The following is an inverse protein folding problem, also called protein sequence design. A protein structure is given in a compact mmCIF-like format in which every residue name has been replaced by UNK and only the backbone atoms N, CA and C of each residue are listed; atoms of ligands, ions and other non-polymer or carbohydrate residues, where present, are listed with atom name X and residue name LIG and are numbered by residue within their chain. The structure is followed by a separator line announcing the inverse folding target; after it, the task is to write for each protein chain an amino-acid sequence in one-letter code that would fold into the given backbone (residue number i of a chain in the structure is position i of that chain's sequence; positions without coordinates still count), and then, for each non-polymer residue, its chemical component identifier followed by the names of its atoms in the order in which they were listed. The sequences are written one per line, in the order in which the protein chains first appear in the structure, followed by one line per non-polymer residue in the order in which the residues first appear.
data_IF_331892945382
#
_entry.id   IF_331892945382
#
_cell.length_a   1.000
_cell.length_b   1.000
_cell.length_c   1.000
_cell.angle_alpha   90.00
_cell.angle_beta   90.00
_cell.angle_gamma   90.00
#
_symmetry.space_group_name_H-M   'P 1'
#
loop_
_entity.id
_entity.type
_entity.pdbx_description
1 polymer ?
#
# COMPACT_ATOMS: atom_id res chain seq x y z
N UNK A 1 1.41 22.39 -10.39
CA UNK A 1 -0.33 21.78 -11.38
C UNK A 1 -0.39 20.50 -10.36
N UNK A 2 -1.68 20.83 -9.79
CA UNK A 2 -1.96 19.49 -9.18
C UNK A 2 -2.89 18.44 -10.23
N UNK A 3 -2.43 17.47 -9.91
CA UNK A 3 -2.55 16.48 -11.07
C UNK A 3 -3.39 15.14 -9.88
N UNK A 4 -4.37 14.79 -10.31
CA UNK A 4 -5.66 14.29 -9.81
C UNK A 4 -5.69 12.85 -10.62
N UNK A 5 -5.42 11.48 -9.91
CA UNK A 5 -5.30 10.14 -10.17
C UNK A 5 -6.19 9.67 -9.48
N UNK A 6 -7.53 9.10 -10.53
CA UNK A 6 -8.80 8.40 -10.30
C UNK A 6 -8.68 6.59 -10.44
N UNK A 7 -9.05 5.94 -8.98
CA UNK A 7 -8.74 4.67 -9.15
C UNK A 7 -10.06 4.26 -8.50
N UNK A 8 -10.13 2.63 -8.38
CA UNK A 8 -11.36 1.96 -7.62
C UNK A 8 -10.55 1.29 -6.57
N UNK A 9 -11.58 0.75 -6.04
CA UNK A 9 -11.04 -0.34 -4.67
C UNK A 9 -10.37 -1.64 -5.51
N UNK A 10 -10.53 -2.15 -6.80
CA UNK A 10 -9.94 -3.55 -7.08
C UNK A 10 -9.28 -2.72 -7.95
N UNK A 11 -7.98 -1.79 -8.01
CA UNK A 11 -7.12 -1.11 -8.83
C UNK A 11 -5.89 -0.99 -7.68
N UNK A 12 -5.07 -0.85 -7.99
CA UNK A 12 -3.73 -0.98 -7.32
C UNK A 12 -2.60 0.72 -7.82
N UNK A 13 -2.64 1.39 -7.43
CA UNK A 13 -1.76 2.86 -8.37
C UNK A 13 -0.28 2.61 -8.02
N UNK A 14 0.42 2.10 -9.06
CA UNK A 14 1.93 2.13 -9.15
C UNK A 14 2.28 3.26 -8.73
N UNK A 15 3.16 4.13 -7.95
CA UNK A 15 4.08 5.16 -8.53
C UNK A 15 5.65 4.71 -8.63
N UNK A 16 6.44 4.82 -9.47
CA UNK A 16 7.82 4.52 -9.94
C UNK A 16 8.42 5.39 -9.78
N UNK A 17 9.67 5.12 -8.58
CA UNK A 17 10.73 6.15 -8.70
C UNK A 17 11.36 5.76 -10.03
N UNK A 18 13.25 6.45 -9.78
CA UNK A 18 14.11 5.64 -10.22
C UNK A 18 14.83 4.32 -9.49
N UNK A 19 14.54 4.27 -8.26
CA UNK A 19 15.04 3.67 -7.33
C UNK A 19 14.22 2.81 -6.36
N UNK A 20 13.03 3.09 -6.68
CA UNK A 20 12.01 2.51 -5.70
C UNK A 20 11.07 2.47 -5.97
N UNK A 21 9.74 2.03 -5.55
CA UNK A 21 8.33 1.96 -5.99
C UNK A 21 7.41 1.83 -4.73
N UNK A 22 5.54 2.77 -4.82
CA UNK A 22 4.76 2.38 -4.05
C UNK A 22 3.73 1.88 -4.79
N UNK A 23 2.83 0.76 -4.00
CA UNK A 23 1.76 0.58 -4.36
C UNK A 23 0.72 1.34 -3.43
N UNK A 24 -0.65 1.77 -4.17
CA UNK A 24 -1.41 2.66 -3.43
C UNK A 24 -2.82 2.34 -3.47
N UNK A 25 -3.56 1.36 -2.48
CA UNK A 25 -4.70 1.21 -2.36
C UNK A 25 -5.84 1.51 -1.68
N UNK A 26 -7.45 1.59 -1.81
CA UNK A 26 -7.72 1.77 -0.85
C UNK A 26 -8.46 0.75 -0.19
N UNK A 27 -8.71 1.14 0.87
CA UNK A 27 -8.78 0.26 2.09
C UNK A 27 -10.43 0.10 1.53
N UNK A 28 -11.12 0.58 0.97
CA UNK A 28 -12.66 -0.15 0.49
C UNK A 28 -13.39 -0.32 1.22
N UNK A 29 -13.33 -0.72 2.58
CA UNK A 29 -14.11 -1.27 3.76
C UNK A 29 -13.39 -0.29 4.84
N UNK A 30 -13.93 -0.72 6.17
CA UNK A 30 -13.92 -0.26 7.31
C UNK A 30 -12.99 -1.64 7.86
N UNK A 31 -12.01 -1.53 8.34
CA UNK A 31 -11.06 -2.82 8.70
C UNK A 31 -9.84 -2.25 9.71
N UNK A 32 -9.32 -3.54 10.04
CA UNK A 32 -8.15 -3.15 11.30
C UNK A 32 -6.76 -4.27 10.45
N UNK A 33 -5.70 -3.81 10.23
CA UNK A 33 -4.35 -3.95 9.62
C UNK A 33 -3.58 -4.25 10.74
N UNK A 34 -3.37 -6.00 11.04
CA UNK A 34 -2.02 -6.24 11.94
C UNK A 34 -0.68 -6.70 11.69
N UNK A 35 0.44 -5.77 11.88
CA UNK A 35 1.40 -5.64 11.96
C UNK A 35 2.89 -6.22 12.48
N UNK A 36 3.08 -7.60 12.32
CA UNK A 36 4.07 -7.64 12.89
C UNK A 36 5.21 -7.10 12.75
N UNK A 37 5.94 -6.73 14.21
CA UNK A 37 7.83 -6.11 13.83
C UNK A 37 8.54 -7.46 13.88
N UNK A 38 10.17 -6.68 14.03
CA UNK A 38 10.72 -7.95 14.09
C UNK A 38 10.99 -8.37 15.98
N UNK A 39 10.49 -7.65 16.74
CA UNK A 39 11.15 -7.25 18.12
C UNK A 39 9.37 -8.13 18.96
N UNK A 40 8.86 -9.13 17.95
CA UNK A 40 6.95 -9.49 18.26
C UNK A 40 6.39 -8.77 19.28
N UNK A 41 6.75 -7.63 18.52
CA UNK A 41 5.43 -6.31 19.00
C UNK A 41 4.45 -6.34 17.54
N UNK A 42 3.05 -5.74 17.74
CA UNK A 42 2.43 -5.53 16.74
C UNK A 42 1.85 -4.46 17.25
N UNK A 43 1.43 -4.01 15.58
CA UNK A 43 1.13 -2.48 15.35
C UNK A 43 -0.44 -2.64 14.76
N UNK A 44 -1.31 -2.29 15.26
CA UNK A 44 -2.70 -2.68 15.22
C UNK A 44 -3.32 -0.84 14.37
N UNK A 45 -3.63 -1.16 12.99
CA UNK A 45 -4.10 0.47 12.78
C UNK A 45 -5.46 -0.20 11.93
N UNK A 46 -6.44 1.26 12.75
CA UNK A 46 -7.84 0.62 12.45
C UNK A 46 -8.34 2.00 11.17
N UNK A 47 -8.50 1.37 9.62
CA UNK A 47 -9.00 1.95 8.67
C UNK A 47 -10.09 2.51 8.14
N UNK A 48 -11.02 3.21 7.67
CA UNK A 48 -11.94 3.72 7.37
C UNK A 48 -11.97 3.85 5.95
N UNK A 49 -12.98 3.24 5.45
CA UNK A 49 -13.31 2.98 3.95
C UNK A 49 -12.60 3.92 2.97
N UNK A 50 -12.68 5.08 3.09
CA UNK A 50 -12.40 6.28 2.56
C UNK A 50 -10.26 6.29 2.71
N UNK A 51 -9.93 5.56 3.50
CA UNK A 51 -8.77 5.97 3.84
C UNK A 51 -7.69 5.27 2.84
N UNK A 52 -6.44 5.42 2.60
CA UNK A 52 -5.42 4.67 1.58
C UNK A 52 -4.40 4.08 2.67
N UNK A 53 -4.16 2.75 1.92
CA UNK A 53 -2.51 2.18 2.43
C UNK A 53 -1.55 2.10 0.86
N UNK A 54 -1.23 2.55 1.91
CA UNK A 54 0.47 2.97 0.94
C UNK A 54 2.14 1.86 1.14
N UNK A 55 2.28 1.42 0.73
CA UNK A 55 3.48 0.35 0.54
C UNK A 55 4.56 0.59 -0.06
N UNK A 56 5.66 0.97 0.34
CA UNK A 56 6.29 1.03 -0.27
C UNK A 56 7.89 0.00 -0.65
N UNK A 57 8.43 -0.08 -1.30
CA UNK A 57 9.69 -0.23 -1.48
C UNK A 57 10.85 0.26 -1.86
N UNK A 58 11.85 -0.14 -1.60
CA UNK A 58 13.17 0.68 -1.76
C UNK A 58 14.05 -0.13 -2.85
N UNK A 59 13.55 -0.59 -3.28
CA UNK A 59 13.92 -1.37 -5.07
C UNK A 59 12.57 -1.77 -6.05
N UNK A 60 13.47 -1.74 -6.72
CA UNK A 60 12.34 -2.03 -8.32
C UNK A 60 12.30 -3.41 -8.84
N UNK A 61 11.27 -3.99 -9.75
CA UNK A 61 10.85 -5.13 -10.06
C UNK A 61 10.13 -6.32 -9.58
N UNK A 62 10.05 -7.35 -10.64
CA UNK A 62 8.79 -7.89 -10.31
C UNK A 62 8.21 -8.47 -9.10
N UNK A 63 9.88 -8.77 -8.21
CA UNK A 63 9.65 -9.81 -7.09
C UNK A 63 8.68 -8.26 -5.84
N UNK A 64 9.26 -7.18 -6.08
CA UNK A 64 8.57 -6.15 -4.91
C UNK A 64 7.44 -5.55 -5.65
N UNK A 65 7.39 -5.87 -6.73
CA UNK A 65 5.91 -5.18 -7.41
C UNK A 65 4.86 -6.45 -6.48
N UNK A 66 5.00 -7.75 -6.96
CA UNK A 66 4.22 -9.08 -6.01
C UNK A 66 4.39 -8.76 -4.30
N UNK A 67 5.11 -8.45 -4.13
CA UNK A 67 4.84 -8.02 -2.85
C UNK A 67 4.31 -7.54 -2.17
N UNK A 68 4.00 -5.96 -3.19
CA UNK A 68 3.49 -5.15 -2.45
C UNK A 68 1.54 -5.29 -3.18
N UNK A 69 1.54 -6.32 -4.01
CA UNK A 69 0.01 -6.72 -4.28
C UNK A 69 -0.24 -8.02 -3.29
N UNK A 70 0.76 -8.53 -2.30
CA UNK A 70 0.21 -9.52 -1.58
C UNK A 70 -0.13 -8.81 -0.14
N UNK A 71 -0.17 -7.56 0.07
CA UNK A 71 -0.40 -6.62 1.07
C UNK A 71 -1.77 -5.72 0.90
N UNK A 72 -2.24 -6.06 -0.72
CA UNK A 72 -2.90 -4.70 -0.95
C UNK A 72 -4.15 -5.07 -1.14
#
# INVERSE_FOLDING_TARGET
METEIKFTKDEILFLLGESGMVGIVKAGEDKMLFIGTPDSDEIVQYLEADDLIAVSSFNLGEKYEKGIRSLA
#
